data_IF_079330488536
#
_entry.id   IF_079330488536
#
_cell.length_a   1.000
_cell.length_b   1.000
_cell.length_c   1.000
_cell.angle_alpha   90.00
_cell.angle_beta   90.00
_cell.angle_gamma   90.00
#
_symmetry.space_group_name_H-M   'P 1'
#
loop_
_entity.id
_entity.type
_entity.pdbx_description
1 polymer ?
#
# COMPACT_ATOMS: atom_id res chain seq x y z
N UNK A 1 8.61 24.24 -48.02
CA UNK A 1 9.10 22.96 -47.99
C UNK A 1 10.28 22.63 -47.17
N UNK A 2 10.52 22.54 -45.92
CA UNK A 2 11.37 22.99 -45.33
C UNK A 2 12.22 21.73 -44.94
N UNK A 3 13.27 21.40 -45.89
CA UNK A 3 14.01 20.38 -45.53
C UNK A 3 15.13 20.61 -44.11
N UNK A 4 14.22 19.29 -43.14
CA UNK A 4 15.10 18.98 -42.10
C UNK A 4 16.18 18.27 -42.36
N UNK A 5 17.25 19.02 -42.03
CA UNK A 5 18.52 17.89 -42.36
C UNK A 5 18.90 16.69 -41.78
N UNK A 6 19.46 15.93 -42.25
CA UNK A 6 19.19 14.45 -41.61
C UNK A 6 20.01 14.20 -40.76
N UNK A 7 20.61 15.06 -40.26
CA UNK A 7 21.48 15.10 -38.86
C UNK A 7 20.09 15.55 -37.53
N UNK A 8 19.23 16.08 -37.95
CA UNK A 8 18.31 16.61 -37.02
C UNK A 8 17.46 15.38 -37.11
N UNK A 9 17.34 14.76 -38.30
CA UNK A 9 16.38 13.63 -38.21
C UNK A 9 16.66 12.61 -37.34
N UNK A 10 17.71 11.84 -37.20
CA UNK A 10 18.51 11.19 -36.26
C UNK A 10 18.43 11.54 -35.11
N UNK A 11 18.61 12.75 -34.61
CA UNK A 11 18.51 13.19 -32.97
C UNK A 11 17.20 13.23 -32.40
N UNK A 12 16.04 13.51 -33.56
CA UNK A 12 14.74 13.04 -33.12
C UNK A 12 14.34 11.39 -32.73
N UNK A 13 14.99 11.14 -33.65
CA UNK A 13 14.56 9.49 -33.57
C UNK A 13 15.47 8.89 -32.44
N UNK A 14 16.34 9.51 -32.27
CA UNK A 14 17.24 9.14 -31.10
C UNK A 14 16.59 9.75 -29.58
N UNK A 15 16.06 10.75 -29.61
CA UNK A 15 15.56 10.94 -28.65
C UNK A 15 13.66 10.47 -28.44
N UNK A 16 13.25 10.24 -29.28
CA UNK A 16 12.32 9.22 -29.56
C UNK A 16 12.46 7.57 -28.73
N UNK A 17 13.61 7.25 -29.13
CA UNK A 17 13.84 6.09 -29.08
C UNK A 17 14.58 5.97 -27.31
N UNK A 18 14.85 6.83 -27.07
CA UNK A 18 15.90 6.83 -25.12
C UNK A 18 14.27 7.18 -24.50
N UNK A 19 13.53 8.31 -24.88
CA UNK A 19 11.94 8.38 -24.20
C UNK A 19 11.12 7.28 -24.13
N UNK A 20 11.07 6.66 -25.27
CA UNK A 20 10.43 5.21 -24.93
C UNK A 20 11.10 4.01 -24.63
N UNK A 21 11.97 4.00 -23.98
CA UNK A 21 13.35 3.46 -23.28
C UNK A 21 13.12 3.94 -21.68
N UNK A 22 12.99 5.04 -22.06
CA UNK A 22 12.53 5.20 -20.28
C UNK A 22 11.25 5.10 -19.74
N UNK A 23 10.15 5.32 -20.56
CA UNK A 23 8.90 4.63 -20.64
C UNK A 23 8.80 3.27 -20.53
N UNK A 24 9.51 2.55 -21.13
CA UNK A 24 9.34 1.14 -21.12
C UNK A 24 9.93 0.97 -19.80
N UNK A 25 11.16 1.67 -19.39
CA UNK A 25 11.98 1.30 -17.82
C UNK A 25 11.09 1.66 -16.68
N UNK A 26 10.46 2.58 -17.33
CA UNK A 26 9.42 3.05 -15.71
C UNK A 26 7.98 2.47 -15.72
N UNK A 27 7.69 1.92 -16.78
CA UNK A 27 6.72 0.86 -16.50
C UNK A 27 7.11 -0.54 -15.95
N UNK A 28 8.33 -1.25 -16.56
CA UNK A 28 8.35 -2.48 -15.90
C UNK A 28 9.07 -2.05 -14.26
N UNK A 29 9.59 -0.85 -14.34
CA UNK A 29 9.69 -0.92 -12.50
C UNK A 29 8.54 -0.57 -11.71
N UNK A 30 7.47 0.02 -12.44
CA UNK A 30 5.87 0.33 -11.97
C UNK A 30 5.87 -1.50 -11.80
N UNK A 31 5.76 -2.41 -12.66
CA UNK A 31 5.15 -3.63 -12.64
C UNK A 31 6.14 -4.83 -11.71
N UNK A 32 7.31 -4.54 -11.38
CA UNK A 32 8.57 -5.40 -10.09
C UNK A 32 8.23 -4.34 -8.85
N UNK A 33 7.43 -3.37 -8.85
CA UNK A 33 7.39 -2.69 -7.71
C UNK A 33 6.43 -3.58 -6.46
N UNK A 34 5.49 -4.01 -6.75
CA UNK A 34 5.09 -4.87 -6.24
C UNK A 34 5.11 -6.18 -5.86
N UNK A 35 6.54 -6.55 -6.25
CA UNK A 35 7.37 -7.70 -5.56
C UNK A 35 8.63 -6.96 -4.69
N UNK A 36 9.11 -6.29 -5.68
CA UNK A 36 10.22 -5.58 -4.53
C UNK A 36 9.69 -5.47 -3.07
N UNK A 37 10.88 -6.38 -2.51
CA UNK A 37 10.59 -6.67 -0.48
C UNK A 37 9.34 -7.84 -0.26
N UNK A 38 10.35 -9.11 -0.53
CA UNK A 38 9.69 -10.07 -0.44
C UNK A 38 9.32 -10.45 1.50
N UNK A 39 9.71 -9.75 2.32
CA UNK A 39 10.23 -9.93 3.80
C UNK A 39 8.81 -8.98 4.33
N UNK A 40 8.68 -7.61 3.63
CA UNK A 40 7.13 -7.00 4.02
C UNK A 40 6.10 -8.17 3.78
N UNK A 41 5.74 -8.49 2.69
CA UNK A 41 4.80 -9.58 2.76
C UNK A 41 4.18 -10.64 3.75
N UNK A 42 5.29 -11.24 4.11
CA UNK A 42 5.63 -12.26 5.48
C UNK A 42 5.38 -11.93 6.43
N UNK A 43 5.78 -10.39 6.65
CA UNK A 43 5.30 -10.19 8.11
C UNK A 43 3.83 -9.87 8.50
N UNK A 44 2.82 -9.66 6.94
CA UNK A 44 1.63 -9.15 7.40
C UNK A 44 0.85 -10.01 6.89
N UNK A 45 0.91 -11.53 6.85
CA UNK A 45 -0.02 -12.74 6.39
C UNK A 45 0.71 -14.14 7.33
N UNK A 46 -0.14 -14.70 7.62
CA UNK A 46 0.06 -15.99 8.29
C UNK A 46 0.09 -17.16 7.28
N UNK A 47 1.64 -17.47 6.89
CA UNK A 47 1.72 -18.57 5.90
C UNK A 47 1.73 -20.01 6.76
N UNK A 48 1.15 -20.25 5.82
CA UNK A 48 0.47 -21.76 5.88
C UNK A 48 1.23 -22.93 5.63
N UNK A 49 2.11 -23.87 6.27
CA UNK A 49 3.10 -24.29 5.53
C UNK A 49 2.20 -25.97 6.04
N UNK A 50 1.29 -25.89 7.23
CA UNK A 50 0.48 -27.11 7.14
C UNK A 50 -0.27 -26.31 7.71
N UNK A 51 -1.55 -27.71 7.87
CA UNK A 51 -2.83 -27.69 8.50
C UNK A 51 -3.42 -28.93 8.95
N UNK A 52 -3.55 -29.18 10.52
CA UNK A 52 -4.34 -30.44 10.73
C UNK A 52 -5.41 -30.05 11.27
N UNK A 53 -6.39 -30.96 11.83
CA UNK A 53 -7.69 -31.12 12.28
C UNK A 53 -7.57 -31.57 13.12
N UNK A 54 -7.76 -31.41 14.31
CA UNK A 54 -7.85 -31.31 15.80
C UNK A 54 -8.76 -32.55 15.93
N UNK A 55 -8.40 -33.58 15.98
CA UNK A 55 -9.65 -35.10 16.43
C UNK A 55 -9.72 -34.81 18.05
N UNK A 56 -10.62 -33.51 18.63
CA UNK A 56 -11.12 -33.80 20.27
C UNK A 56 -12.74 -33.51 19.70
N UNK A 57 -13.30 -34.52 20.69
CA UNK A 57 -14.63 -34.26 20.79
C UNK A 57 -15.51 -33.22 22.17
N UNK A 58 -16.78 -32.90 22.22
CA UNK A 58 -17.12 -31.60 22.66
C UNK A 58 -17.30 -31.98 24.20
N UNK A 59 -18.04 -30.60 25.10
CA UNK A 59 -19.00 -29.65 24.95
C UNK A 59 -19.18 -28.90 25.24
N UNK A 60 -19.78 -27.94 25.09
CA UNK A 60 -20.78 -26.39 25.54
C UNK A 60 -19.08 -25.18 25.71
N UNK A 61 -19.68 -23.86 25.13
CA UNK A 61 -20.82 -23.03 25.17
C UNK A 61 -20.59 -21.79 24.47
N UNK A 62 -21.60 -21.69 24.24
CA UNK A 62 -22.17 -20.57 23.06
C UNK A 62 -21.49 -20.30 21.06
N UNK A 63 -22.96 -20.59 20.85
CA UNK A 63 -22.90 -20.17 19.45
C UNK A 63 -22.21 -21.12 18.55
N UNK A 64 -22.57 -21.19 17.48
CA UNK A 64 -22.06 -22.32 16.30
C UNK A 64 -21.71 -20.95 15.62
N UNK A 65 -20.31 -20.50 15.35
CA UNK A 65 -19.95 -19.89 14.39
C UNK A 65 -20.03 -20.53 13.31
N UNK A 66 -21.01 -20.39 12.23
CA UNK A 66 -20.76 -20.53 11.00
C UNK A 66 -19.35 -20.86 10.25
N UNK A 67 -18.76 -21.86 9.86
CA UNK A 67 -17.39 -21.61 9.31
C UNK A 67 -17.35 -20.14 8.52
N UNK A 68 -16.08 -19.22 9.08
CA UNK A 68 -16.12 -17.75 8.43
C UNK A 68 -16.27 -18.09 6.43
N UNK A 69 -15.75 -18.93 6.05
CA UNK A 69 -15.44 -19.13 4.77
C UNK A 69 -16.58 -20.28 4.32
N UNK A 70 -17.43 -20.07 3.87
CA UNK A 70 -18.58 -20.79 3.30
C UNK A 70 -18.26 -22.25 2.11
N UNK A 71 -18.85 -23.11 2.27
CA UNK A 71 -19.20 -24.73 1.93
C UNK A 71 -19.38 -24.68 0.41
N UNK A 72 -18.98 -23.59 -0.39
CA UNK A 72 -19.05 -22.95 -1.94
C UNK A 72 -17.94 -22.96 -2.49
N UNK A 73 -17.66 -23.94 -3.38
CA UNK A 73 -16.84 -23.75 -4.94
C UNK A 73 -17.13 -23.33 -5.81
N UNK A 74 -16.73 -22.10 -6.24
CA UNK A 74 -16.69 -21.15 -7.30
C UNK A 74 -15.93 -21.73 -8.69
N UNK A 75 -16.46 -21.79 -9.85
CA UNK A 75 -15.59 -21.59 -10.89
C UNK A 75 -16.56 -21.02 -11.89
N UNK A 76 -15.96 -20.67 -13.04
CA UNK A 76 -16.03 -19.93 -14.39
C UNK A 76 -15.69 -19.72 -15.08
N UNK A 77 -16.74 -19.78 -16.25
CA UNK A 77 -16.36 -20.13 -18.01
C UNK A 77 -17.86 -19.14 -18.58
N UNK A 78 -17.61 -18.87 -19.62
CA UNK A 78 -18.44 -18.37 -20.64
C UNK A 78 -20.36 -18.73 -20.46
N UNK A 79 -20.10 -20.01 -20.59
CA UNK A 79 -21.37 -20.63 -20.40
C UNK A 79 -21.55 -21.94 -19.32
N UNK A 80 -23.10 -22.34 -19.46
CA UNK A 80 -22.82 -23.51 -18.81
C UNK A 80 -21.99 -25.30 -19.66
N UNK A 81 -21.84 -24.69 -20.53
CA UNK A 81 -20.81 -25.98 -21.79
C UNK A 81 -19.42 -26.07 -21.67
N UNK A 82 -19.09 -26.46 -20.89
CA UNK A 82 -17.41 -26.98 -20.69
C UNK A 82 -17.01 -27.59 -21.62
N UNK A 83 -17.24 -28.37 -22.26
CA UNK A 83 -17.31 -29.01 -23.58
C UNK A 83 -16.63 -27.93 -25.06
N UNK A 84 -17.30 -26.65 -24.54
CA UNK A 84 -16.42 -25.52 -25.44
C UNK A 84 -15.20 -25.26 -25.06
N UNK A 85 -14.85 -24.81 -23.78
CA UNK A 85 -13.34 -24.88 -22.88
C UNK A 85 -12.36 -26.42 -23.57
N UNK A 86 -12.35 -27.24 -22.75
CA UNK A 86 -12.08 -28.62 -23.33
C UNK A 86 -12.73 -29.74 -21.93
N UNK A 87 -12.79 -30.85 -22.64
CA UNK A 87 -12.91 -32.07 -22.58
C UNK A 87 -12.29 -32.83 -20.74
N UNK A 88 -11.11 -31.75 -20.99
CA UNK A 88 -10.18 -32.00 -19.53
C UNK A 88 -10.47 -30.81 -18.85
N UNK A 89 -11.67 -30.22 -18.84
CA UNK A 89 -11.95 -28.95 -17.78
C UNK A 89 -13.20 -29.68 -17.09
N UNK A 90 -14.49 -30.07 -18.14
CA UNK A 90 -15.53 -31.12 -17.76
C UNK A 90 -14.77 -32.07 -16.64
N UNK A 91 -14.22 -32.30 -16.78
CA UNK A 91 -13.36 -33.55 -16.20
C UNK A 91 -12.62 -32.92 -14.80
N UNK A 92 -12.21 -31.68 -14.65
CA UNK A 92 -11.94 -30.62 -13.69
C UNK A 92 -12.99 -30.44 -12.80
N UNK A 93 -13.77 -29.44 -13.51
CA UNK A 93 -15.19 -29.20 -12.50
C UNK A 93 -15.83 -31.04 -11.95
N UNK A 94 -16.15 -32.03 -12.57
CA UNK A 94 -16.92 -33.19 -12.11
C UNK A 94 -16.00 -33.65 -10.69
N UNK A 95 -14.62 -33.60 -10.53
CA UNK A 95 -13.56 -33.70 -9.27
C UNK A 95 -13.84 -32.82 -8.66
N UNK A 96 -14.25 -31.90 -8.63
CA UNK A 96 -14.64 -30.91 -7.51
C UNK A 96 -15.69 -31.38 -7.02
N UNK A 97 -16.69 -31.78 -7.40
CA UNK A 97 -18.09 -32.32 -7.02
C UNK A 97 -17.70 -33.54 -6.36
N UNK A 98 -17.31 -34.54 -6.95
CA UNK A 98 -16.87 -36.19 -6.29
C UNK A 98 -16.22 -35.64 -5.17
N UNK A 99 -15.50 -34.98 -5.47
CA UNK A 99 -14.74 -34.68 -4.23
C UNK A 99 -15.30 -33.80 -2.63
N UNK A 100 -15.79 -33.02 -3.02
CA UNK A 100 -16.77 -32.05 -1.89
C UNK A 100 -18.48 -32.08 -1.55
N UNK A 101 -19.24 -32.63 -2.81
CA UNK A 101 -20.46 -32.58 -2.54
C UNK A 101 -21.23 -33.85 -1.93
N UNK A 102 -20.27 -34.63 -2.04
CA UNK A 102 -20.62 -36.00 -0.30
C UNK A 102 -19.97 -35.35 0.91
N UNK A 103 -19.59 -33.88 1.55
CA UNK A 103 -18.99 -33.72 2.14
C UNK A 103 -19.93 -32.03 2.79
N UNK A 104 -21.04 -31.99 1.31
CA UNK A 104 -21.92 -30.62 1.90
C UNK A 104 -21.47 -29.54 1.30
N UNK A 105 -21.04 -29.57 0.24
CA UNK A 105 -20.30 -28.35 -0.16
C UNK A 105 -21.42 -28.45 -2.14
N UNK A 106 -21.46 -26.84 -2.28
CA UNK A 106 -21.90 -26.84 -3.17
C UNK A 106 -20.90 -25.97 -4.28
N UNK A 107 -21.04 -26.72 -5.77
CA UNK A 107 -20.05 -26.66 -6.39
C UNK A 107 -20.74 -25.40 -7.75
N UNK A 108 -21.04 -24.40 -7.59
CA UNK A 108 -21.03 -23.69 -8.61
C UNK A 108 -20.57 -23.29 -10.16
N UNK A 109 -20.79 -23.26 -11.26
CA UNK A 109 -20.43 -22.48 -12.27
C UNK A 109 -21.00 -21.27 -12.60
N UNK A 110 -20.31 -20.11 -12.57
CA UNK A 110 -20.82 -18.94 -13.22
C UNK A 110 -20.53 -18.78 -14.84
N UNK A 111 -21.53 -18.42 -15.46
CA UNK A 111 -21.49 -17.79 -16.92
C UNK A 111 -21.18 -16.42 -16.70
N UNK A 112 -20.35 -16.22 -18.17
CA UNK A 112 -20.60 -14.40 -18.73
C UNK A 112 -22.06 -13.35 -17.96
N UNK A 113 -23.35 -14.50 -18.36
CA UNK A 113 -23.98 -13.93 -18.01
C UNK A 113 -24.71 -13.81 -16.70
N UNK A 114 -24.22 -14.59 -15.95
CA UNK A 114 -24.52 -14.75 -14.01
C UNK A 114 -22.96 -13.32 -13.72
N UNK A 115 -22.64 -13.35 -13.94
CA UNK A 115 -21.61 -12.24 -13.49
C UNK A 115 -21.95 -11.06 -14.05
N UNK A 116 -22.44 -11.02 -15.27
CA UNK A 116 -23.23 -9.08 -15.46
C UNK A 116 -24.38 -9.06 -14.61
N UNK A 117 -25.43 -10.55 -14.75
CA UNK A 117 -26.12 -10.01 -13.35
C UNK A 117 -25.87 -9.70 -11.67
N UNK A 118 -24.85 -9.98 -11.65
CA UNK A 118 -24.30 -10.31 -10.49
C UNK A 118 -23.50 -8.44 -10.24
N UNK A 119 -22.88 -8.56 -11.00
CA UNK A 119 -22.68 -6.61 -11.31
C UNK A 119 -23.54 -5.70 -11.22
N UNK A 120 -24.77 -6.02 -12.35
CA UNK A 120 -25.62 -4.98 -12.46
C UNK A 120 -26.39 -4.88 -11.15
N UNK A 121 -26.68 -5.98 -10.35
CA UNK A 121 -27.60 -6.25 -8.61
C UNK A 121 -26.28 -5.62 -7.93
N UNK A 122 -25.33 -5.85 -7.43
CA UNK A 122 -24.68 -5.86 -6.58
C UNK A 122 -23.45 -4.91 -6.29
N UNK A 123 -22.47 -4.88 -7.87
CA UNK A 123 -21.76 -3.77 -8.32
C UNK A 123 -21.59 -3.23 -9.11
N UNK A 124 -22.56 -2.23 -8.90
CA UNK A 124 -22.95 -1.31 -10.50
C UNK A 124 -22.04 0.03 -10.74
N UNK A 125 -21.08 0.20 -9.56
CA UNK A 125 -19.99 1.18 -9.77
C UNK A 125 -18.53 0.18 -10.32
N UNK A 126 -18.68 -0.77 -10.65
CA UNK A 126 -17.71 -1.57 -11.57
C UNK A 126 -18.19 -1.94 -12.86
N UNK A 127 -19.56 -1.52 -13.69
CA UNK A 127 -20.10 -2.35 -14.69
C UNK A 127 -18.87 -1.91 -15.94
N UNK A 128 -19.04 -0.07 -15.75
CA UNK A 128 -18.61 0.44 -17.15
C UNK A 128 -16.87 -0.04 -17.11
N UNK A 129 -16.22 -0.31 -16.00
CA UNK A 129 -14.55 -0.70 -16.38
C UNK A 129 -14.52 -2.32 -16.43
N UNK A 130 -15.76 -3.06 -15.81
CA UNK A 130 -15.82 -4.55 -16.42
C UNK A 130 -16.12 -4.94 -17.69
N UNK A 131 -16.89 -4.15 -18.17
CA UNK A 131 -17.26 -3.98 -19.88
C UNK A 131 -15.97 -3.08 -20.80
N UNK A 132 -15.14 -2.36 -20.11
CA UNK A 132 -14.26 -1.67 -20.95
C UNK A 132 -13.00 -2.37 -21.07
N UNK A 133 -13.26 -3.57 -20.58
CA UNK A 133 -11.85 -4.45 -20.53
C UNK A 133 -11.27 -4.90 -21.71
N UNK A 134 -10.58 -4.70 -22.21
CA UNK A 134 -9.86 -5.25 -23.95
C UNK A 134 -9.95 -6.87 -23.72
N UNK A 135 -9.34 -7.88 -22.91
CA UNK A 135 -9.46 -9.28 -23.04
C UNK A 135 -10.54 -10.01 -21.79
N UNK A 136 -10.83 -10.91 -22.36
CA UNK A 136 -11.95 -11.51 -21.70
C UNK A 136 -11.24 -12.35 -20.32
N UNK A 137 -10.20 -12.12 -20.35
CA UNK A 137 -9.34 -12.84 -19.24
C UNK A 137 -8.97 -12.33 -18.21
N UNK A 138 -9.40 -10.31 -18.24
CA UNK A 138 -9.27 -9.75 -17.75
C UNK A 138 -10.55 -9.48 -16.77
N UNK A 139 -11.47 -9.76 -17.92
CA UNK A 139 -13.10 -10.09 -16.82
C UNK A 139 -13.53 -11.29 -15.98
N UNK A 140 -12.31 -12.88 -16.22
CA UNK A 140 -12.56 -13.61 -15.45
C UNK A 140 -11.90 -13.03 -13.99
N UNK A 141 -10.31 -12.60 -14.64
CA UNK A 141 -9.90 -12.16 -13.12
C UNK A 141 -10.59 -11.40 -12.16
N UNK A 142 -11.79 -10.43 -12.48
CA UNK A 142 -11.96 -9.68 -11.73
C UNK A 142 -13.73 -10.98 -11.50
N UNK A 143 -14.07 -11.18 -12.46
CA UNK A 143 -15.27 -12.00 -11.55
C UNK A 143 -15.26 -12.77 -10.58
N UNK A 144 -13.74 -13.36 -10.50
CA UNK A 144 -13.45 -14.45 -9.43
C UNK A 144 -13.53 -13.55 -8.02
N UNK A 145 -13.13 -12.65 -8.29
CA UNK A 145 -13.13 -11.63 -6.91
C UNK A 145 -14.18 -11.02 -6.76
N UNK A 146 -14.98 -11.07 -7.44
CA UNK A 146 -16.70 -10.39 -7.33
C UNK A 146 -17.33 -11.43 -6.77
N UNK A 147 -17.53 -13.32 -7.44
CA UNK A 147 -18.05 -13.81 -6.61
C UNK A 147 -17.83 -14.26 -5.38
N UNK A 148 -16.45 -14.74 -5.14
CA UNK A 148 -15.87 -14.79 -3.96
C UNK A 148 -16.36 -13.57 -2.68
N UNK A 149 -16.07 -12.49 -3.32
CA UNK A 149 -16.71 -11.62 -2.46
C UNK A 149 -18.14 -11.00 -1.83
N UNK A 150 -19.09 -11.45 -2.91
CA UNK A 150 -20.78 -11.56 -3.04
C UNK A 150 -21.39 -12.75 -2.01
N UNK A 151 -20.56 -14.46 -2.41
CA UNK A 151 -20.93 -15.46 -1.84
C UNK A 151 -20.48 -15.79 -0.57
N UNK A 152 -19.02 -15.59 -0.50
CA UNK A 152 -17.72 -16.11 0.06
C UNK A 152 -17.38 -17.29 -0.50
N UNK A 153 -16.69 -18.39 0.15
CA UNK A 153 -16.29 -19.68 -0.13
C UNK A 153 -14.75 -19.69 -0.43
N UNK A 154 -14.85 -20.90 -1.51
CA UNK A 154 -13.46 -21.06 -2.38
C UNK A 154 -13.95 -20.61 -3.58
N UNK A 155 -12.73 -19.95 -4.25
CA UNK A 155 -12.63 -20.02 -5.93
C UNK A 155 -11.77 -20.70 -6.47
N UNK A 156 -11.75 -21.68 -7.19
CA UNK A 156 -10.58 -22.71 -8.05
C UNK A 156 -10.75 -22.28 -9.67
N UNK A 157 -9.52 -21.95 -10.18
CA UNK A 157 -9.96 -22.10 -11.96
C UNK A 157 -9.84 -23.20 -12.40
N UNK A 158 -10.56 -23.49 -13.78
CA UNK A 158 -11.12 -24.77 -14.22
C UNK A 158 -9.47 -25.79 -14.47
N UNK A 159 -8.71 -25.45 -14.47
CA UNK A 159 -7.44 -26.38 -14.65
C UNK A 159 -6.74 -26.29 -12.85
N UNK A 160 -7.38 -26.08 -12.06
CA UNK A 160 -7.05 -26.36 -10.92
C UNK A 160 -7.85 -27.61 -10.14
N UNK A 161 -7.35 -28.81 -9.78
CA UNK A 161 -7.78 -29.54 -9.15
C UNK A 161 -7.93 -30.30 -7.40
N UNK A 162 -8.93 -30.21 -7.03
CA UNK A 162 -8.58 -30.64 -5.37
C UNK A 162 -7.86 -31.56 -5.31
N UNK A 163 -6.74 -31.85 -4.44
CA UNK A 163 -5.95 -32.73 -4.17
C UNK A 163 -6.08 -33.72 -2.57
N UNK A 164 -7.10 -33.11 -2.06
CA UNK A 164 -7.23 -33.11 -0.98
C UNK A 164 -8.38 -32.46 0.07
N UNK A 165 -9.55 -32.99 0.26
CA UNK A 165 -10.66 -32.50 1.06
C UNK A 165 -10.27 -32.45 2.28
N UNK A 166 -9.79 -33.51 2.99
CA UNK A 166 -9.85 -32.87 4.22
C UNK A 166 -8.73 -31.69 4.79
N UNK A 167 -7.90 -31.48 3.65
CA UNK A 167 -6.92 -30.11 3.44
C UNK A 167 -7.64 -29.13 3.22
N UNK A 168 -9.11 -28.99 2.91
CA UNK A 168 -9.46 -28.13 2.66
C UNK A 168 -10.27 -27.37 3.16
N UNK A 169 -11.26 -28.88 4.13
CA UNK A 169 -11.52 -27.89 5.27
C UNK A 169 -11.14 -27.81 6.17
N UNK A 170 -9.23 -28.45 6.92
CA UNK A 170 -8.73 -27.83 7.29
C UNK A 170 -8.08 -26.43 7.51
N UNK A 171 -8.19 -25.77 5.79
CA UNK A 171 -7.89 -24.61 5.78
C UNK A 171 -9.13 -23.58 6.29
N UNK A 172 -9.94 -23.98 5.93
CA UNK A 172 -11.52 -22.90 6.28
C UNK A 172 -12.04 -23.19 7.47
N UNK A 173 -11.06 -23.74 8.48
CA UNK A 173 -11.26 -23.95 10.02
C UNK A 173 -9.94 -23.26 10.81
N UNK A 174 -8.87 -22.55 9.55
CA UNK A 174 -8.08 -21.21 10.59
C UNK A 174 -8.97 -20.56 10.80
N UNK A 175 -10.14 -19.66 10.42
CA UNK A 175 -10.70 -18.62 11.26
C UNK A 175 -9.83 -17.15 10.41
N UNK A 176 -8.97 -17.13 9.30
CA UNK A 176 -8.91 -16.41 8.32
C UNK A 176 -9.96 -15.59 7.87
N UNK A 177 -10.01 -14.12 7.45
CA UNK A 177 -10.60 -13.94 6.43
C UNK A 177 -10.45 -14.38 5.25
N UNK A 178 -9.62 -14.33 4.54
CA UNK A 178 -9.17 -14.80 3.59
C UNK A 178 -7.52 -16.09 3.40
N UNK A 179 -7.58 -16.65 2.65
CA UNK A 179 -6.50 -17.53 2.28
C UNK A 179 -6.00 -17.52 0.57
N UNK A 180 -4.79 -17.30 0.27
CA UNK A 180 -4.43 -16.89 -0.82
C UNK A 180 -3.25 -18.25 -1.43
N UNK A 181 -3.38 -18.62 -2.80
CA UNK A 181 -2.75 -19.17 -3.09
C UNK A 181 -0.97 -18.37 -3.34
N UNK A 182 0.17 -19.13 -3.47
CA UNK A 182 1.20 -18.27 -3.90
C UNK A 182 1.47 -18.28 -5.11
N UNK A 183 2.01 -17.15 -5.81
CA UNK A 183 2.72 -17.09 -7.30
C UNK A 183 4.27 -17.45 -7.36
N UNK A 184 4.49 -17.91 -6.67
CA UNK A 184 5.88 -18.09 -6.52
C UNK A 184 6.46 -17.97 -5.29
N UNK A 185 6.63 -18.93 -4.16
CA UNK A 185 7.13 -18.74 -2.74
C UNK A 185 5.69 -17.81 -1.75
N UNK A 186 6.68 -16.67 -1.31
CA UNK A 186 5.82 -15.81 -0.32
C UNK A 186 6.26 -14.84 -1.21
N UNK A 187 5.97 -14.36 -2.80
CA UNK A 187 6.62 -13.56 -3.29
C UNK A 187 4.89 -12.44 -3.74
N UNK A 188 4.18 -13.08 -3.69
CA UNK A 188 2.74 -12.47 -4.16
C UNK A 188 1.86 -13.28 -3.70
N UNK A 189 -0.03 -12.87 -3.97
CA UNK A 189 -1.01 -13.51 -3.94
C UNK A 189 -1.33 -13.86 -5.00
N UNK A 190 -1.60 -15.34 -5.64
CA UNK A 190 -2.21 -15.76 -7.00
C UNK A 190 -3.82 -15.94 -6.58
N UNK A 191 -4.12 -15.03 -7.82
CA UNK A 191 -6.26 -15.34 -8.06
C UNK A 191 -6.35 -16.52 -8.68
N UNK A 192 -5.34 -18.03 -9.06
CA UNK A 192 -6.06 -18.92 -9.29
C UNK A 192 -6.89 -20.07 -8.98
N UNK A 193 -6.38 -19.77 -7.74
CA UNK A 193 -7.48 -20.83 -6.28
C UNK A 193 -7.06 -18.98 -4.68
N UNK A 194 -8.04 -19.42 -4.01
CA UNK A 194 -8.06 -18.81 -2.89
C UNK A 194 -9.44 -19.01 -2.43
N UNK A 195 -9.78 -18.72 -0.80
CA UNK A 195 -10.63 -18.93 -0.59
C UNK A 195 -11.06 -17.53 0.47
N UNK A 196 -12.19 -17.08 0.92
CA UNK A 196 -12.58 -16.12 1.46
C UNK A 196 -13.76 -15.94 2.14
N UNK A 197 -13.89 -15.03 3.34
CA UNK A 197 -15.72 -14.67 3.86
C UNK A 197 -16.43 -13.90 3.02
N UNK A 198 -17.79 -13.76 2.77
CA UNK A 198 -18.47 -13.33 2.42
C UNK A 198 -18.15 -11.92 2.74
N UNK A 199 -18.07 -10.52 1.48
CA UNK A 199 -17.88 -9.34 2.34
C UNK A 199 -16.44 -9.15 2.84
N UNK A 200 -15.59 -9.84 2.31
CA UNK A 200 -14.10 -9.63 2.75
C UNK A 200 -13.53 -8.55 2.14
N UNK A 201 -13.04 -7.94 3.40
CA UNK A 201 -12.52 -6.49 3.53
C UNK A 201 -11.50 -5.98 2.80
N UNK A 202 -10.53 -7.12 2.62
CA UNK A 202 -9.66 -7.36 1.75
C UNK A 202 -10.08 -7.14 0.05
N UNK A 203 -11.19 -7.98 -0.38
CA UNK A 203 -11.52 -8.84 -1.16
C UNK A 203 -12.02 -6.86 -1.89
N UNK A 204 -13.00 -6.40 -1.19
CA UNK A 204 -13.41 -4.94 -1.47
C UNK A 204 -12.70 -4.29 -1.68
N UNK A 205 -11.54 -4.36 -0.88
CA UNK A 205 -9.91 -3.43 -1.46
C UNK A 205 -9.45 -3.89 -3.01
N UNK A 206 -9.44 -5.08 -3.08
CA UNK A 206 -8.79 -5.41 -4.39
C UNK A 206 -9.91 -5.50 -5.67
N UNK A 207 -11.24 -5.02 -5.67
CA UNK A 207 -12.10 -4.71 -6.16
C UNK A 207 -11.81 -3.06 -6.83
N UNK A 208 -11.18 -2.32 -5.65
CA UNK A 208 -11.10 -1.21 -5.95
C UNK A 208 -10.24 -0.63 -6.60
N UNK A 209 -9.23 -1.62 -6.46
CA UNK A 209 -7.54 -1.46 -6.91
C UNK A 209 -8.01 -2.16 -8.72
N UNK A 210 -8.64 -2.98 -8.66
CA UNK A 210 -8.78 -3.71 -9.76
C UNK A 210 -9.69 -2.60 -10.79
N UNK A 211 -10.60 -2.00 -9.91
CA UNK A 211 -11.59 -0.80 -10.81
C UNK A 211 -10.17 0.37 -11.72
N UNK A 212 -9.81 1.07 -10.13
CA UNK A 212 -8.89 1.54 -10.34
C UNK A 212 -7.78 1.16 -11.56
N UNK A 213 -6.92 0.09 -11.94
CA UNK A 213 -6.27 -0.31 -12.77
C UNK A 213 -6.81 -1.12 -14.18
N UNK A 214 -8.06 -0.58 -13.90
CA UNK A 214 -8.99 -1.22 -15.04
C UNK A 214 -9.08 -0.75 -16.67
N UNK A 215 -10.45 -0.90 -17.01
CA UNK A 215 -10.74 -0.22 -18.41
C UNK A 215 -9.78 0.34 -19.04
N UNK A 216 -9.78 1.80 -19.31
CA UNK A 216 -9.38 2.86 -20.11
C UNK A 216 -7.59 3.19 -19.48
N UNK A 217 -7.54 2.90 -18.40
CA UNK A 217 -6.05 3.26 -17.62
C UNK A 217 -5.53 1.93 -18.07
N UNK A 218 -5.91 0.80 -17.74
CA UNK A 218 -4.82 -0.58 -18.65
C UNK A 218 -4.59 0.01 -19.90
N UNK A 219 -4.83 0.59 -20.41
CA UNK A 219 -4.59 0.33 -22.30
C UNK A 219 -3.01 0.71 -22.36
N UNK A 220 -2.49 1.66 -22.06
CA UNK A 220 -1.41 2.36 -21.55
C UNK A 220 -0.58 1.23 -22.17
N UNK A 221 -0.54 0.16 -21.37
CA UNK A 221 0.35 -0.91 -21.28
C UNK A 221 0.03 -1.53 -22.66
N UNK A 222 1.03 -1.88 -23.36
CA UNK A 222 1.23 -2.45 -25.19
C UNK A 222 1.10 -3.90 -24.97
N UNK A 223 1.49 -4.94 -24.36
CA UNK A 223 1.79 -5.78 -24.00
C UNK A 223 0.54 -6.71 -23.45
N UNK A 224 -0.24 -7.31 -23.83
CA UNK A 224 -1.60 -7.75 -23.61
C UNK A 224 -1.07 -8.49 -22.27
N UNK A 225 -0.45 -9.51 -22.15
CA UNK A 225 -0.05 -10.61 -20.93
C UNK A 225 0.45 -9.66 -19.69
N UNK A 226 1.27 -8.63 -19.93
CA UNK A 226 1.64 -7.46 -18.48
C UNK A 226 0.36 -6.81 -18.23
N UNK A 227 -0.32 -6.47 -19.28
CA UNK A 227 -1.69 -5.36 -19.28
C UNK A 227 -2.74 -6.25 -18.04
N UNK A 228 -2.92 -7.94 -18.00
CA UNK A 228 -3.79 -8.25 -17.08
C UNK A 228 -3.15 -8.72 -16.02
N UNK A 229 -1.68 -9.19 -15.95
CA UNK A 229 -1.43 -9.26 -14.69
C UNK A 229 -1.45 -8.36 -14.02
N UNK A 230 -0.85 -6.70 -14.47
CA UNK A 230 -0.93 -5.26 -13.74
C UNK A 230 -2.56 -5.12 -13.39
N UNK A 231 -3.52 -5.07 -14.33
CA UNK A 231 -4.76 -4.64 -14.08
C UNK A 231 -5.43 -5.86 -13.29
N UNK A 232 -5.93 -6.50 -13.07
CA UNK A 232 -6.89 -7.65 -12.74
C UNK A 232 -6.00 -8.91 -12.35
N UNK A 233 -4.92 -9.49 -12.78
CA UNK A 233 -4.18 -11.03 -12.20
C UNK A 233 -3.31 -10.40 -11.09
N UNK A 234 -2.66 -11.66 -11.12
CA UNK A 234 -1.43 -11.57 -8.85
C UNK A 234 -0.82 -10.72 -9.19
N UNK A 235 -0.29 -9.68 -9.72
CA UNK A 235 0.18 -8.48 -9.15
C UNK A 235 -0.59 -7.70 -8.67
N UNK A 236 -1.96 -7.16 -9.71
CA UNK A 236 -2.89 -6.33 -9.07
C UNK A 236 -3.40 -6.57 -7.74
N UNK A 237 -3.51 -8.24 -7.24
CA UNK A 237 -4.08 -8.48 -6.16
C UNK A 237 -2.88 -8.05 -5.14
N UNK A 238 -1.84 -8.57 -5.63
CA UNK A 238 -0.83 -8.73 -4.68
C UNK A 238 -0.15 -6.82 -3.76
N UNK A 239 -0.42 -5.97 -4.88
CA UNK A 239 -0.39 -4.59 -4.76
C UNK A 239 -1.29 -4.05 -4.21
N UNK A 240 -2.76 -4.75 -4.22
CA UNK A 240 -3.71 -4.64 -3.33
C UNK A 240 -3.68 -4.62 -1.92
N UNK A 241 -2.84 -6.18 -1.64
CA UNK A 241 -2.84 -6.40 -0.30
C UNK A 241 -1.80 -5.64 0.12
N UNK A 242 -0.36 -5.49 -0.52
CA UNK A 242 0.51 -4.48 -0.01
C UNK A 242 -0.02 -3.18 0.36
N UNK A 243 -1.11 -2.39 -0.04
CA UNK A 243 -1.61 -1.39 0.34
C UNK A 243 -2.64 -1.37 1.23
N UNK A 244 -3.29 -2.34 1.41
CA UNK A 244 -4.30 -2.69 2.31
C UNK A 244 -3.33 -3.03 3.58
N UNK A 245 -2.75 -3.73 4.00
CA UNK A 245 -1.72 -4.19 4.97
C UNK A 245 -1.12 -2.66 5.58
N UNK A 246 -0.65 -1.89 4.33
CA UNK A 246 -0.07 -1.01 5.29
C UNK A 246 -0.86 0.59 5.67
N UNK A 247 -2.80 0.60 5.27
CA UNK A 247 -3.29 1.32 5.59
C UNK A 247 -4.00 0.83 6.86
N UNK A 248 -3.95 -0.38 7.22
CA UNK A 248 -4.30 -0.90 8.25
C UNK A 248 -3.79 -1.68 9.44
N UNK A 249 -2.73 -1.21 9.33
CA UNK A 249 -1.71 -1.55 10.28
C UNK A 249 -1.93 -2.58 11.22
N UNK A 250 -1.15 -3.71 10.31
CA UNK A 250 -1.19 -4.90 10.81
C UNK A 250 -1.36 -5.60 12.38
N UNK A 251 -2.32 -5.78 12.52
CA UNK A 251 -2.34 -6.34 14.42
C UNK A 251 -3.33 -7.42 14.32
N UNK A 252 -3.97 -7.67 13.20
CA UNK A 252 -5.03 -8.84 12.71
C UNK A 252 -3.96 -9.79 11.65
N UNK A 253 -3.51 -10.42 12.09
CA UNK A 253 -3.10 -11.77 10.93
C UNK A 253 -4.33 -12.34 10.03
N UNK A 254 -5.37 -11.72 10.05
CA UNK A 254 -6.64 -12.61 9.20
C UNK A 254 -6.24 -12.71 7.81
N UNK A 255 -4.89 -12.43 7.01
CA UNK A 255 -4.59 -13.28 5.89
C UNK A 255 -3.85 -14.23 5.29
N UNK A 256 -3.95 -15.22 5.17
CA UNK A 256 -3.19 -16.18 5.13
C UNK A 256 -2.81 -16.54 3.67
N UNK A 257 -1.47 -16.78 3.40
CA UNK A 257 -0.48 -17.89 2.33
C UNK A 257 -0.51 -18.76 2.20
N UNK A 258 -0.55 -19.84 1.73
CA UNK A 258 -0.62 -21.19 1.12
C UNK A 258 1.49 -20.98 0.86
N UNK A 259 2.11 -21.76 1.66
CA UNK A 259 3.46 -22.23 1.12
C UNK A 259 3.53 -23.15 -0.43
N UNK A 260 4.55 -23.14 -0.95
CA UNK A 260 4.50 -23.51 -1.95
C UNK A 260 4.47 -24.95 -2.05
N UNK A 261 4.97 -25.61 -1.37
CA UNK A 261 5.01 -27.25 -0.58
C UNK A 261 3.50 -27.72 -0.33
N UNK A 262 3.06 -26.63 0.72
CA UNK A 262 1.94 -26.82 1.13
C UNK A 262 0.88 -27.16 0.43
N UNK A 263 0.88 -26.53 -0.93
CA UNK A 263 -0.43 -25.67 -1.72
C UNK A 263 -0.66 -26.60 -2.66
N UNK A 264 0.61 -27.97 -2.87
CA UNK A 264 0.19 -28.96 -3.81
C UNK A 264 -0.29 -29.94 -3.24
N UNK A 265 -0.40 -30.16 -1.61
CA UNK A 265 -0.97 -31.29 -0.60
C UNK A 265 -2.44 -30.72 -1.00
N UNK A 266 -3.12 -29.21 -1.41
CA UNK A 266 -4.28 -29.53 -1.61
C UNK A 266 -4.79 -28.86 -2.45
N UNK A 267 -4.46 -28.57 -3.22
CA UNK A 267 -4.40 -28.24 -4.63
C UNK A 267 -3.46 -28.82 -5.58
N UNK A 268 -4.04 -29.20 -7.14
CA UNK A 268 -3.02 -29.79 -8.09
C UNK A 268 -3.45 -28.44 -9.74
N UNK A 269 -2.40 -28.08 -9.75
CA UNK A 269 -2.31 -26.95 -10.82
C UNK A 269 -1.73 -27.61 -12.11
N UNK A 270 -2.68 -28.04 -12.82
CA UNK A 270 -2.24 -28.32 -14.23
C UNK A 270 -2.22 -27.18 -15.40
N UNK A 271 -0.97 -27.30 -15.51
CA UNK A 271 0.05 -26.10 -16.13
C UNK A 271 -1.51 -25.33 -17.13
N UNK A 272 -2.67 -25.24 -17.28
CA UNK A 272 -3.54 -24.27 -18.02
C UNK A 272 -3.40 -22.81 -18.51
N UNK A 273 -2.30 -22.77 -19.74
CA UNK A 273 -2.17 -21.18 -19.84
C UNK A 273 -3.21 -20.97 -20.01
N UNK A 274 -3.96 -20.02 -19.50
CA UNK A 274 -5.17 -19.79 -19.72
C UNK A 274 -4.91 -18.49 -20.28
N UNK A 275 -3.95 -17.58 -21.18
CA UNK A 275 -3.65 -16.46 -21.56
C UNK A 275 -3.24 -17.50 -22.70
N UNK A 276 -3.72 -17.50 -24.12
CA UNK A 276 -3.32 -18.22 -25.08
C UNK A 276 -2.73 -17.16 -26.19
N UNK A 277 -2.38 -16.13 -25.98
CA UNK A 277 -1.90 -15.26 -27.14
C UNK A 277 -0.33 -15.41 -27.26
N UNK A 278 -0.03 -15.09 -28.49
CA UNK A 278 1.13 -14.72 -28.70
C UNK A 278 2.47 -14.77 -28.27
N UNK A 279 2.37 -13.54 -27.49
CA UNK A 279 3.23 -13.11 -26.39
C UNK A 279 3.15 -14.41 -25.29
N UNK A 280 1.81 -14.71 -24.53
CA UNK A 280 1.88 -15.70 -23.59
C UNK A 280 2.90 -17.00 -24.08
N UNK A 281 2.74 -16.90 -25.17
CA UNK A 281 3.17 -18.35 -26.22
C UNK A 281 4.60 -18.28 -26.13
N UNK A 282 5.10 -17.25 -26.04
CA UNK A 282 6.95 -16.63 -25.76
C UNK A 282 7.79 -17.01 -24.69
N UNK A 283 6.60 -16.32 -23.87
CA UNK A 283 6.51 -16.11 -22.36
C UNK A 283 6.91 -17.54 -21.79
N UNK A 284 6.17 -18.57 -22.43
CA UNK A 284 5.82 -19.79 -21.69
C UNK A 284 7.03 -20.71 -22.37
N UNK A 285 7.28 -20.11 -23.83
CA UNK A 285 8.44 -21.17 -24.12
C UNK A 285 9.83 -20.63 -23.92
N UNK A 286 9.61 -19.43 -22.88
CA UNK A 286 11.04 -19.13 -22.23
C UNK A 286 11.31 -19.45 -21.34
N UNK A 287 9.73 -19.31 -20.35
CA UNK A 287 10.30 -20.53 -19.24
C UNK A 287 10.27 -21.83 -19.05
N UNK A 288 9.72 -22.31 -20.08
CA UNK A 288 10.10 -23.64 -20.33
C UNK A 288 11.44 -24.38 -20.67
N UNK A 289 11.81 -23.52 -21.67
CA UNK A 289 13.14 -23.85 -22.23
C UNK A 289 14.46 -23.25 -21.12
N UNK A 290 13.77 -21.99 -20.12
CA UNK A 290 15.46 -21.44 -19.34
C UNK A 290 15.44 -22.71 -17.84
N UNK A 291 14.84 -23.89 -18.20
CA UNK A 291 15.21 -24.21 -16.54
C UNK A 291 14.92 -23.56 -15.36
N UNK A 292 14.41 -24.19 -15.03
CA UNK A 292 13.40 -23.57 -13.52
C UNK A 292 13.99 -22.60 -12.46
N UNK A 293 15.32 -22.57 -12.69
CA UNK A 293 16.36 -21.32 -12.01
C UNK A 293 16.86 -20.43 -12.70
N UNK A 294 16.13 -20.42 -14.39
CA UNK A 294 17.03 -18.79 -14.99
C UNK A 294 15.56 -18.00 -15.58
N UNK A 295 14.25 -18.14 -15.29
CA UNK A 295 13.65 -17.31 -15.29
C UNK A 295 13.75 -16.18 -14.83
N UNK A 296 15.15 -16.08 -14.06
CA UNK A 296 15.18 -14.60 -13.10
C UNK A 296 16.20 -13.79 -14.38
N UNK A 297 16.59 -14.33 -15.18
CA UNK A 297 17.42 -13.61 -16.04
C UNK A 297 15.81 -11.89 -16.61
N UNK A 298 14.64 -11.74 -16.67
CA UNK A 298 14.35 -10.93 -16.30
C UNK A 298 13.75 -10.05 -15.36
N UNK A 299 13.95 -10.41 -14.18
CA UNK A 299 14.41 -9.63 -13.13
C UNK A 299 15.52 -9.45 -12.20
N UNK A 300 16.55 -9.55 -12.63
CA UNK A 300 18.09 -9.30 -12.62
C UNK A 300 19.37 -8.40 -13.04
N UNK A 301 18.22 -7.99 -14.23
CA UNK A 301 19.45 -7.67 -15.33
C UNK A 301 18.99 -5.73 -14.71
N UNK A 302 18.01 -5.56 -13.75
CA UNK A 302 17.77 -3.87 -13.56
C UNK A 302 18.74 -3.48 -12.56
N UNK A 303 19.35 -4.67 -11.88
CA UNK A 303 19.78 -4.13 -10.63
C UNK A 303 20.95 -4.30 -10.40
N UNK A 304 22.19 -5.03 -12.04
CA UNK A 304 23.61 -5.15 -11.78
C UNK A 304 24.44 -4.29 -12.77
N UNK A 305 23.38 -2.95 -13.85
CA UNK A 305 24.31 -2.35 -14.33
C UNK A 305 24.59 -1.18 -13.32
N UNK A 306 24.21 -0.78 -12.33
CA UNK A 306 24.96 0.34 -11.61
C UNK A 306 25.34 0.12 -10.10
N UNK A 307 26.69 -0.91 -10.31
CA UNK A 307 27.44 -0.77 -9.11
C UNK A 307 28.60 -0.32 -9.64
N UNK A 308 29.28 0.70 -9.14
CA UNK A 308 30.57 1.59 -9.71
C UNK A 308 30.13 2.56 -10.74
N UNK A 309 29.57 3.38 -10.37
CA UNK A 309 29.89 4.55 -10.53
C UNK A 309 29.97 5.49 -9.76
N UNK A 310 30.82 6.02 -9.02
CA UNK A 310 30.54 7.12 -7.71
C UNK A 310 29.50 7.81 -8.45
N UNK A 311 28.78 8.25 -7.69
CA UNK A 311 27.33 9.12 -7.99
C UNK A 311 27.98 10.64 -7.00
N UNK A 312 28.46 11.81 -7.94
CA UNK A 312 28.09 12.87 -7.80
C UNK A 312 27.36 12.91 -6.50
N UNK A 313 28.07 13.77 -5.41
CA UNK A 313 27.06 14.21 -4.23
C UNK A 313 25.98 14.78 -5.12
N UNK A 314 24.90 14.47 -4.50
CA UNK A 314 23.37 15.22 -4.51
C UNK A 314 23.96 15.86 -3.23
N UNK A 315 23.54 17.25 -4.10
CA UNK A 315 22.99 18.09 -3.50
C UNK A 315 22.20 18.44 -2.88
N UNK A 316 22.02 17.84 -1.18
CA UNK A 316 20.15 17.87 -1.39
C UNK A 316 19.71 19.02 -1.70
N UNK A 317 18.14 18.99 -2.26
CA UNK A 317 17.77 19.92 -2.95
C UNK A 317 16.86 20.61 -1.81
N UNK A 318 17.66 22.23 -1.11
CA UNK A 318 16.92 22.60 -0.09
C UNK A 318 15.75 23.93 -0.58
N UNK A 319 14.77 23.61 0.46
CA UNK A 319 13.67 24.73 0.13
C UNK A 319 14.19 25.83 0.85
N UNK A 320 14.51 26.89 0.09
CA UNK A 320 14.57 28.08 0.34
C UNK A 320 14.03 28.43 1.64
N UNK A 321 14.72 28.88 2.94
CA UNK A 321 13.66 29.52 3.97
C UNK A 321 13.55 31.44 3.95
N UNK A 322 12.56 31.34 4.01
CA UNK A 322 11.81 32.73 4.46
C UNK A 322 12.38 33.54 5.30
N UNK A 323 12.28 34.87 5.22
CA UNK A 323 12.85 35.84 6.54
C UNK A 323 12.12 35.40 6.98
N UNK A 324 12.19 36.01 8.51
CA UNK A 324 11.62 35.97 9.38
C UNK A 324 10.18 37.89 9.48
N UNK A 325 10.55 38.35 8.83
CA UNK A 325 9.88 39.42 8.57
C UNK A 325 9.43 39.32 7.03
N UNK A 326 8.88 39.25 6.79
CA UNK A 326 7.64 38.95 5.41
C UNK A 326 7.19 40.64 5.12
N UNK A 327 7.84 40.36 3.34
CA UNK A 327 7.05 41.74 2.77
C UNK A 327 5.96 41.40 1.83
N UNK A 328 4.70 41.82 1.80
CA UNK A 328 4.43 43.04 2.78
C UNK A 328 4.38 42.29 4.13
N UNK A 329 3.99 42.97 5.34
CA UNK A 329 4.28 42.42 6.15
C UNK A 329 2.69 41.99 6.92
N UNK A 330 3.00 41.20 7.48
CA UNK A 330 1.46 40.63 8.42
C UNK A 330 0.95 41.30 9.16
N UNK A 331 -0.33 41.45 9.31
CA UNK A 331 -1.20 41.94 10.52
C UNK A 331 -1.74 41.33 11.34
N UNK A 332 -2.91 42.30 12.46
CA UNK A 332 -3.62 41.34 13.15
C UNK A 332 -2.96 39.32 13.59
N UNK A 333 -4.34 38.69 13.28
CA UNK A 333 -4.61 37.29 13.66
C UNK A 333 -3.24 36.74 13.00
N UNK A 334 -2.38 36.78 11.59
CA UNK A 334 -2.07 36.49 10.39
C UNK A 334 -0.15 36.71 11.16
N UNK A 335 -0.08 37.64 11.99
CA UNK A 335 1.41 38.23 12.33
C UNK A 335 1.17 37.29 13.26
N UNK A 336 -0.31 37.10 14.37
CA UNK A 336 0.69 35.88 15.87
C UNK A 336 0.83 35.00 15.69
N UNK A 337 -0.09 34.08 14.63
CA UNK A 337 -0.08 32.93 13.72
C UNK A 337 1.62 32.38 12.88
N UNK A 338 1.67 33.72 12.80
CA UNK A 338 3.30 33.74 12.33
C UNK A 338 4.06 33.68 12.87
N UNK A 339 4.03 33.73 14.63
CA UNK A 339 5.38 33.31 15.65
C UNK A 339 5.04 31.36 16.07
N UNK A 340 3.97 31.18 15.52
CA UNK A 340 3.99 29.64 16.14
C UNK A 340 4.41 28.72 14.60
N UNK A 341 4.17 29.84 13.05
CA UNK A 341 4.76 28.89 12.01
C UNK A 341 6.55 29.44 12.30
N UNK A 342 7.12 30.31 12.79
CA UNK A 342 8.36 30.57 12.41
C UNK A 342 8.99 29.41 13.98
N UNK A 343 8.65 29.37 14.92
CA UNK A 343 8.75 28.12 15.96
C UNK A 343 8.56 26.75 15.19
N UNK A 344 7.64 26.30 14.42
CA UNK A 344 7.45 25.00 13.73
C UNK A 344 8.53 25.00 12.33
N UNK A 345 8.60 25.75 11.71
CA UNK A 345 9.11 25.70 10.65
C UNK A 345 11.06 25.73 11.20
N UNK A 346 11.05 26.86 11.91
CA UNK A 346 12.53 27.02 11.94
C UNK A 346 13.18 25.39 13.01
N UNK A 347 11.86 24.40 13.70
CA UNK A 347 12.66 23.17 13.71
C UNK A 347 12.68 22.41 12.89
N UNK A 348 11.71 22.83 11.81
CA UNK A 348 11.69 21.34 10.49
C UNK A 348 13.03 21.84 9.60
N UNK A 349 13.01 22.77 8.99
CA UNK A 349 14.35 23.55 8.60
C UNK A 349 15.62 23.71 8.97
N UNK A 350 15.96 22.66 9.79
CA UNK A 350 17.10 23.19 10.99
C UNK A 350 17.56 25.09 10.75
N UNK A 351 16.38 26.19 10.76
CA UNK A 351 16.92 27.55 11.03
C UNK A 351 16.75 28.45 12.16
N UNK A 352 17.95 28.34 13.11
CA UNK A 352 18.28 29.04 14.35
C UNK A 352 17.78 30.47 14.53
N UNK A 353 17.55 31.20 13.14
CA UNK A 353 17.54 32.07 13.36
C UNK A 353 16.16 32.43 13.22
N UNK A 354 15.60 31.94 12.45
CA UNK A 354 13.79 31.72 12.44
C UNK A 354 13.18 31.17 13.49
N UNK A 355 14.06 30.09 14.33
CA UNK A 355 13.84 29.75 15.33
C UNK A 355 13.22 30.69 16.44
N UNK A 356 14.58 31.50 16.40
CA UNK A 356 14.44 32.79 17.78
C UNK A 356 13.67 33.69 17.25
N UNK A 357 13.44 33.99 16.32
CA UNK A 357 12.94 35.19 15.93
C UNK A 357 11.42 34.85 16.81
N UNK A 358 11.45 33.88 16.55
CA UNK A 358 9.44 33.60 17.50
C UNK A 358 9.59 33.94 18.94
N UNK A 359 10.36 33.30 18.95
CA UNK A 359 10.20 33.86 20.91
C UNK A 359 11.14 34.91 21.52
N UNK A 360 10.22 35.48 22.60
CA UNK A 360 11.18 36.45 23.42
C UNK A 360 12.17 35.53 24.36
N UNK A 361 13.44 36.51 24.56
CA UNK A 361 14.65 36.11 25.45
C UNK A 361 14.37 35.54 26.37
N UNK A 362 13.25 35.91 27.25
CA UNK A 362 12.75 35.65 28.66
C UNK A 362 11.54 34.06 28.54
N UNK A 363 11.37 33.55 27.41
CA UNK A 363 9.92 32.79 27.12
C UNK A 363 10.14 31.39 27.64
N UNK A 364 9.04 30.94 28.13
CA UNK A 364 9.17 29.62 28.63
C UNK A 364 8.56 28.58 27.78
N UNK A 365 9.27 27.55 27.50
CA UNK A 365 8.51 26.33 26.34
C UNK A 365 8.11 25.11 27.51
N UNK A 366 7.43 24.64 27.35
CA UNK A 366 7.19 23.33 28.43
C UNK A 366 6.12 22.17 27.40
N UNK A 367 7.00 20.93 27.40
CA UNK A 367 6.54 19.48 26.99
C UNK A 367 5.99 18.85 27.81
N UNK A 368 4.54 18.40 27.72
CA UNK A 368 4.33 17.35 28.94
C UNK A 368 4.41 17.65 30.09
N UNK A 369 4.90 19.39 30.77
CA UNK A 369 4.92 19.20 32.08
C UNK A 369 6.31 19.28 32.25
N UNK A 370 7.54 19.28 31.55
CA UNK A 370 8.51 19.47 31.31
C UNK A 370 9.16 20.95 30.69
N UNK A 371 9.89 21.76 31.86
CA UNK A 371 9.56 23.33 31.16
C UNK A 371 11.13 23.52 31.14
N UNK A 372 11.32 24.64 30.24
CA UNK A 372 12.82 24.96 29.37
C UNK A 372 12.42 26.58 29.77
N UNK A 373 13.58 27.20 30.36
CA UNK A 373 13.08 28.81 31.19
C UNK A 373 14.05 29.46 30.40
N UNK A 374 14.16 30.25 29.17
CA UNK A 374 15.26 31.32 28.48
C UNK A 374 15.51 30.41 27.50
N UNK A 375 15.42 31.24 26.29
CA UNK A 375 16.07 31.13 25.00
C UNK A 375 17.48 29.95 25.18
N UNK A 376 18.27 29.81 25.68
CA UNK A 376 19.31 28.97 26.14
C UNK A 376 18.74 27.44 26.56
N UNK A 377 18.26 27.38 27.62
CA UNK A 377 17.22 26.27 27.59
C UNK A 377 16.07 25.99 26.93
N UNK A 378 15.46 26.48 25.98
CA UNK A 378 14.38 25.78 24.99
C UNK A 378 15.53 25.28 23.85
N UNK A 379 16.57 26.21 23.70
CA UNK A 379 17.52 25.53 22.81
C UNK A 379 17.86 24.15 22.97
N UNK A 380 19.00 23.82 24.29
CA UNK A 380 19.34 22.70 24.77
C UNK A 380 18.04 22.17 24.40
N UNK A 381 16.78 22.20 25.27
CA UNK A 381 16.34 20.61 25.50
C UNK A 381 15.10 20.60 24.82
N UNK A 382 15.08 21.26 23.80
CA UNK A 382 14.16 21.27 22.15
C UNK A 382 15.18 21.25 20.97
N UNK A 383 15.46 22.69 20.57
CA UNK A 383 16.03 22.74 19.41
C UNK A 383 17.34 21.97 19.00
N UNK A 384 17.95 21.86 19.88
CA UNK A 384 19.34 21.14 19.69
C UNK A 384 18.73 19.79 19.78
N UNK A 385 17.95 19.05 20.16
CA UNK A 385 17.35 17.56 20.14
C UNK A 385 17.04 17.42 18.51
N UNK A 386 16.58 18.19 17.88
CA UNK A 386 15.08 18.29 17.13
C UNK A 386 15.73 18.57 15.80
N UNK A 387 16.70 19.43 16.15
CA UNK A 387 17.73 19.89 14.51
C UNK A 387 18.50 18.24 14.14
N UNK A 388 18.78 17.22 14.73
CA UNK A 388 19.05 16.17 14.57
C UNK A 388 18.41 15.05 13.64
N UNK A 389 17.02 15.51 13.72
CA UNK A 389 16.10 14.65 13.36
C UNK A 389 15.38 14.93 11.61
N UNK A 390 14.93 13.78 10.90
CA UNK A 390 13.81 14.61 10.20
C UNK A 390 12.55 14.74 10.42
N UNK A 391 12.07 15.98 10.27
CA UNK A 391 10.71 16.49 11.02
C UNK A 391 10.20 17.50 10.56
N UNK A 392 8.39 17.28 10.65
CA UNK A 392 7.69 18.16 9.65
C UNK A 392 6.74 18.20 10.77
N UNK A 393 6.41 19.57 11.38
CA UNK A 393 5.13 20.03 12.15
C UNK A 393 4.18 20.58 11.46
N UNK A 394 2.71 20.30 11.79
CA UNK A 394 1.57 21.26 10.87
C UNK A 394 0.73 21.40 12.33
N UNK A 395 0.32 22.35 12.01
CA UNK A 395 -0.15 23.36 12.99
C UNK A 395 -1.24 23.96 12.71
N UNK A 396 -3.08 23.64 12.62
CA UNK A 396 -3.86 23.82 12.32
C UNK A 396 -5.12 23.93 13.48
N UNK A 397 -6.01 24.67 13.50
CA UNK A 397 -7.11 24.97 13.99
C UNK A 397 -6.63 25.87 15.43
N UNK A 398 -6.01 27.18 14.56
CA UNK A 398 -5.45 27.91 15.53
C UNK A 398 -6.80 29.08 16.31
N UNK A 399 -6.89 29.23 17.23
CA UNK A 399 -8.02 29.94 17.85
C UNK A 399 -6.67 31.56 18.88
N UNK A 400 -7.05 32.60 18.37
CA UNK A 400 -6.38 33.42 18.58
C UNK A 400 -7.71 34.55 19.49
N UNK A 401 -6.69 35.25 20.68
CA UNK A 401 -7.81 36.74 21.47
C UNK A 401 -6.67 37.21 21.87
N UNK A 402 -6.45 38.33 21.00
CA UNK A 402 -5.87 39.56 21.34
C UNK A 402 -6.39 40.49 22.67
N UNK A 403 -5.45 40.73 23.26
CA UNK A 403 -6.01 41.42 24.25
C UNK A 403 -6.71 42.88 23.80
N UNK A 404 -7.01 43.78 24.67
CA UNK A 404 -7.79 45.24 24.08
C UNK A 404 -6.54 45.94 24.06
N UNK A 405 -5.02 45.63 25.05
CA UNK A 405 -3.90 46.76 25.10
C UNK A 405 -3.67 46.70 23.35
N UNK A 406 -3.98 45.48 22.73
CA UNK A 406 -3.54 44.97 21.11
C UNK A 406 -1.94 44.75 21.30
N UNK A 407 -1.41 44.77 22.28
CA UNK A 407 0.30 44.16 21.90
C UNK A 407 0.42 43.18 22.81
N UNK A 408 -0.90 42.28 23.71
CA UNK A 408 -0.71 41.01 24.17
C UNK A 408 -1.69 39.92 23.33
N UNK A 409 -1.41 38.87 23.38
CA UNK A 409 -2.48 37.94 22.96
C UNK A 409 -1.85 36.56 23.33
N UNK A 410 -2.99 35.58 23.26
CA UNK A 410 -2.94 34.17 23.74
C UNK A 410 -3.67 33.37 22.44
N UNK A 411 -2.76 32.23 22.09
CA UNK A 411 -3.56 31.15 21.34
C UNK A 411 -3.67 29.67 21.75
N UNK A 412 -4.23 29.16 21.46
CA UNK A 412 -4.77 27.69 21.40
C UNK A 412 -4.35 27.14 19.68
N UNK A 413 -3.54 25.93 19.46
CA UNK A 413 -3.80 24.74 18.37
C UNK A 413 -3.42 24.01 18.37
N UNK A 414 -4.24 22.79 17.48
CA UNK A 414 -3.93 21.85 17.44
C UNK A 414 -2.61 21.09 16.25
N UNK A 415 -1.68 20.52 17.03
CA UNK A 415 -0.51 19.86 16.02
C UNK A 415 -0.29 18.43 15.91
N UNK A 416 0.06 18.18 14.96
CA UNK A 416 0.38 17.23 14.69
C UNK A 416 1.95 16.87 14.26
N UNK A 417 2.53 16.40 14.24
CA UNK A 417 4.23 16.36 14.46
C UNK A 417 5.11 14.95 14.36
N UNK A 418 5.62 14.39 12.59
CA UNK A 418 6.22 13.15 12.91
C UNK A 418 8.07 13.64 12.75
N UNK A 419 8.26 12.53 13.46
CA UNK A 419 9.81 12.60 13.70
C UNK A 419 10.47 11.48 13.12
N UNK A 420 11.86 11.59 12.41
CA UNK A 420 12.68 9.98 12.18
C UNK A 420 13.89 10.96 12.43
N UNK A 421 14.68 9.73 12.54
CA UNK A 421 16.52 9.84 12.82
C UNK A 421 16.74 10.53 11.47
N UNK A 422 17.86 11.30 11.71
CA UNK A 422 18.25 12.94 10.34
C UNK A 422 18.96 11.74 8.94
N UNK A 423 18.20 11.81 8.02
CA UNK A 423 18.79 11.94 6.66
C UNK A 423 17.54 10.44 6.64
N UNK A 424 17.08 9.91 7.79
CA UNK A 424 16.12 8.40 7.60
C UNK A 424 15.06 8.34 7.04
N UNK A 425 13.86 9.46 6.88
CA UNK A 425 13.13 9.93 6.49
C UNK A 425 12.46 9.09 5.15
N UNK A 426 13.56 9.19 4.48
CA UNK A 426 12.80 8.44 2.93
C UNK A 426 13.46 6.66 3.21
N UNK A 427 14.33 6.06 4.18
CA UNK A 427 14.31 4.91 4.43
C UNK A 427 13.57 4.14 4.66
N UNK A 428 13.09 2.40 4.00
CA UNK A 428 12.00 1.77 4.07
C UNK A 428 12.32 1.36 5.45
N UNK A 429 11.13 1.29 6.83
CA UNK A 429 11.16 0.89 7.91
C UNK A 429 11.95 1.76 8.67
N UNK A 430 11.95 2.55 8.25
CA UNK A 430 13.27 3.74 9.37
C UNK A 430 12.23 3.65 11.09
N UNK A 431 12.62 4.00 11.92
CA UNK A 431 11.96 3.60 12.78
C UNK A 431 11.48 5.52 12.91
N UNK A 432 10.25 5.57 13.95
CA UNK A 432 9.58 6.68 13.71
C UNK A 432 8.66 7.12 15.18
N UNK A 433 8.83 8.50 14.90
CA UNK A 433 7.86 8.76 16.21
C UNK A 433 6.82 9.89 15.67
N UNK A 434 5.05 9.39 15.84
CA UNK A 434 4.39 10.39 15.34
C UNK A 434 3.56 10.68 16.46
N UNK A 435 3.44 12.01 16.60
CA UNK A 435 3.00 12.76 17.84
C UNK A 435 1.88 13.86 17.68
N UNK A 436 0.58 13.41 17.95
CA UNK A 436 -0.37 14.56 18.80
C UNK A 436 -0.70 15.69 19.57
N UNK A 437 -0.72 16.62 19.18
CA UNK A 437 -0.25 17.74 20.27
C UNK A 437 -1.31 19.22 20.22
N UNK A 438 -1.51 19.27 21.62
CA UNK A 438 -2.24 20.72 21.46
C UNK A 438 -1.33 22.06 22.27
N UNK A 439 -1.57 22.89 21.79
CA UNK A 439 -0.72 24.19 22.17
C UNK A 439 -1.61 25.40 22.62
N UNK A 440 -0.86 25.94 23.31
CA UNK A 440 -0.97 27.09 24.31
C UNK A 440 0.50 27.88 24.25
N UNK A 441 -0.15 29.04 24.19
CA UNK A 441 0.89 30.08 24.00
C UNK A 441 0.47 31.72 23.91
N UNK A 442 1.26 31.97 24.83
CA UNK A 442 1.55 33.55 25.10
C UNK A 442 2.02 34.51 24.57
N UNK A 443 1.56 35.47 23.53
CA UNK A 443 2.56 36.08 22.93
C UNK A 443 2.45 38.22 23.19
N UNK A 444 3.40 38.23 22.82
CA UNK A 444 3.96 39.67 23.32
C UNK A 444 4.35 40.48 21.83
N UNK A 445 3.69 41.59 21.05
CA UNK A 445 4.96 42.41 20.60
C UNK A 445 5.28 43.35 21.00
N UNK A 446 6.71 42.95 19.95
CA UNK A 446 7.88 43.26 20.19
C UNK A 446 8.26 44.81 19.08
N UNK A 447 8.16 46.00 19.89
CA UNK A 447 8.18 47.11 19.41
C UNK A 447 9.24 47.28 18.14
N UNK A 448 10.55 46.75 18.81
CA UNK A 448 11.56 46.92 18.01
C UNK A 448 12.13 46.16 16.81
N UNK A 449 11.25 44.71 16.79
CA UNK A 449 11.59 43.95 15.36
C UNK A 449 9.70 44.26 14.60
N UNK A 450 9.13 44.71 15.44
CA UNK A 450 7.87 44.83 14.98
C UNK A 450 6.97 43.60 15.15
N UNK A 451 7.17 42.56 15.13
CA UNK A 451 6.93 40.94 15.23
C UNK A 451 6.29 40.56 16.45
N UNK A 452 5.23 39.58 15.98
CA UNK A 452 4.68 38.97 17.60
C UNK A 452 5.82 37.81 18.01
N UNK A 453 5.77 37.70 19.46
CA UNK A 453 6.57 37.14 19.99
C UNK A 453 6.55 36.03 20.98
N UNK A 454 6.67 34.62 21.18
CA UNK A 454 6.10 34.03 22.17
C UNK A 454 6.49 34.19 23.55
N UNK A 455 5.81 34.52 24.76
CA UNK A 455 6.44 33.85 25.88
C UNK A 455 6.20 32.85 27.21
N UNK A 456 5.29 32.46 26.13
CA UNK A 456 5.35 30.97 27.11
C UNK A 456 4.49 30.29 25.91
N UNK A 457 4.68 28.98 25.65
CA UNK A 457 4.35 27.51 24.64
C UNK A 457 4.28 26.35 25.59
N UNK A 458 3.09 25.84 25.55
CA UNK A 458 2.75 24.66 26.15
C UNK A 458 2.58 23.70 25.26
N UNK A 459 3.20 22.28 25.14
CA UNK A 459 2.54 21.70 24.32
C UNK A 459 2.11 20.64 25.09
N UNK A 460 0.76 19.68 25.17
CA UNK A 460 0.71 18.36 25.70
C UNK A 460 0.24 17.62 24.44
N UNK A 461 0.88 16.54 24.77
CA UNK A 461 0.84 15.88 23.55
C UNK A 461 -0.08 14.08 24.00
N UNK A 462 -1.43 14.35 24.32
CA UNK A 462 -2.35 12.92 24.47
C UNK A 462 -2.19 11.95 23.75
N UNK A 463 -1.41 11.58 22.78
CA UNK A 463 -0.83 10.64 22.19
C UNK A 463 0.05 10.56 21.23
N UNK A 464 1.02 9.19 20.81
CA UNK A 464 1.49 9.27 20.20
C UNK A 464 1.96 7.60 19.21
N UNK A 465 2.45 7.26 18.72
CA UNK A 465 2.69 6.31 17.85
C UNK A 465 3.67 6.36 17.31
N UNK A 466 4.59 5.08 17.42
CA UNK A 466 6.01 4.62 16.65
C UNK A 466 6.80 4.79 18.36
N UNK A 467 8.51 4.85 18.20
CA UNK A 467 9.38 5.16 18.90
C UNK A 467 10.04 6.23 19.44
N UNK A 468 9.56 6.41 20.77
CA UNK A 468 10.30 7.66 21.62
C UNK A 468 11.34 7.58 21.62
N UNK A 469 12.36 6.65 21.35
CA UNK A 469 13.67 6.34 21.14
C UNK A 469 14.26 6.86 20.02
N UNK A 470 13.13 7.48 18.78
CA UNK A 470 14.12 8.78 18.32
C UNK A 470 14.29 10.43 17.96
N UNK A 471 13.60 10.66 19.72
CA UNK A 471 13.93 11.88 20.17
C UNK A 471 14.96 12.03 21.10
N UNK A 472 15.20 10.47 22.08
CA UNK A 472 15.78 10.23 23.00
C UNK A 472 17.56 9.73 23.05
N UNK A 473 18.25 10.87 22.01
CA UNK A 473 19.48 10.01 21.76
C UNK A 473 20.92 10.21 22.89
N UNK A 474 20.31 11.12 23.84
CA UNK A 474 21.10 11.30 25.40
C UNK A 474 21.22 10.18 26.78
N UNK A 475 20.40 8.86 26.35
CA UNK A 475 20.63 8.54 27.38
C UNK A 475 20.91 6.98 27.40
N UNK A 476 22.20 7.07 26.65
CA UNK A 476 23.12 6.35 27.05
C UNK A 476 24.75 6.85 28.07
#
# INVERSE_FOLDING_TARGET
MVLISGKRWTRFIAVGILSLVLIFSIHLLDFANPFSNPGELSASMDIITSCATSDSEHPNDSHSALPQIPNVVHQIWKTTDLRTYSTQMTASHDHWKQTLEPLNYTIKLWTDDDILQLINGSYPWLLSTYEGYPQNIQRADMARLLVVHAEGGIYADLDVYPTSATQIQCLQSLNLEAIFAPVSGTLGLSNHFFMAEPRSPFLQWALYEGKRRGGATSRFIPIPYLRVFWSTGPTMVTAAFRKYAWLYGTLQNNLGLLDDGYSTAVIQHKAGRSWHGSDGRAFNYIADHSGSGRCFLFYHFGSRLFREKTLPIVTMESIPSLPATLNPSLSGRDAITDALYRCVLGLDTNDLALFDSAFTPTATFSINGKVSSGLPAIHTNCFDVIKKLDTTHFVTNIRINIADSGVKAAATASAIAQHYPGGKGNEANAPRLLAGAQYYADFVKDEGSRLWKIETFKAVTPWSEGDWGVINVNEE
#
